data_IF_179821816534
#
_entry.id   IF_179821816534
#
_cell.length_a   1.000
_cell.length_b   1.000
_cell.length_c   1.000
_cell.angle_alpha   90.00
_cell.angle_beta   90.00
_cell.angle_gamma   90.00
#
_symmetry.space_group_name_H-M   'P 1'
#
loop_
_entity.id
_entity.type
_entity.pdbx_description
1 polymer ?
#
# COMPACT_ATOMS: atom_id res chain seq x y z
N UNK A 1 -37.26 -11.41 10.16
CA UNK A 1 -36.64 -9.94 10.20
C UNK A 1 -35.48 -10.03 9.79
N UNK A 2 -34.77 -9.42 8.68
CA UNK A 2 -33.39 -9.29 8.32
C UNK A 2 -33.09 -8.13 8.19
N UNK A 3 -32.06 -7.46 8.31
CA UNK A 3 -32.03 -6.18 8.54
C UNK A 3 -30.81 -6.29 7.31
N UNK A 4 -31.34 -4.65 6.40
CA UNK A 4 -30.47 -4.32 5.10
C UNK A 4 -28.79 -4.06 5.80
N UNK A 5 -28.15 -5.09 5.36
CA UNK A 5 -26.69 -5.09 5.16
C UNK A 5 -26.31 -3.46 4.33
N UNK A 6 -25.45 -2.43 5.46
CA UNK A 6 -25.82 -1.19 4.83
C UNK A 6 -24.01 -1.72 4.05
N UNK A 7 -24.36 -1.33 2.70
CA UNK A 7 -23.56 -1.41 1.45
C UNK A 7 -22.49 -0.05 1.38
N UNK A 8 -22.01 0.25 1.86
CA UNK A 8 -20.45 1.28 2.04
C UNK A 8 -20.18 1.05 0.63
N UNK A 9 -20.98 1.91 -0.09
CA UNK A 9 -20.11 2.10 -1.23
C UNK A 9 -19.23 2.78 -1.48
N UNK A 10 -17.83 2.43 -1.63
CA UNK A 10 -16.60 3.31 -1.87
C UNK A 10 -16.86 4.22 -2.70
N UNK A 11 -17.18 5.49 -2.49
CA UNK A 11 -17.37 6.29 -3.89
C UNK A 11 -16.21 7.05 -3.07
N UNK A 12 -14.79 5.92 -4.36
CA UNK A 12 -13.43 6.96 -4.73
C UNK A 12 -13.62 8.32 -5.56
N UNK A 13 -14.49 9.40 -4.44
CA UNK A 13 -14.41 11.02 -4.78
C UNK A 13 -12.78 11.00 -4.99
N UNK A 14 -12.95 11.08 -6.35
CA UNK A 14 -11.46 11.74 -6.67
C UNK A 14 -11.07 13.34 -6.07
N UNK A 15 -10.65 13.19 -4.61
CA UNK A 15 -9.93 14.71 -4.22
C UNK A 15 -8.02 14.20 -4.35
N UNK A 16 -8.42 14.73 -5.67
CA UNK A 16 -6.80 14.43 -6.28
C UNK A 16 -5.39 15.63 -6.42
N UNK A 17 -6.36 16.45 -5.53
CA UNK A 17 -4.94 17.81 -4.98
C UNK A 17 -4.92 17.46 -3.74
N UNK A 18 -5.31 16.29 -2.89
CA UNK A 18 -4.56 16.22 -1.40
C UNK A 18 -3.11 15.78 -1.56
N UNK A 19 -2.34 16.82 -1.21
CA UNK A 19 -0.49 16.46 -1.01
C UNK A 19 -0.44 15.54 -0.39
N UNK A 20 0.33 14.14 -0.59
CA UNK A 20 0.78 13.73 1.04
C UNK A 20 1.00 13.81 1.72
N UNK A 21 1.12 15.26 1.75
CA UNK A 21 2.09 16.69 2.76
C UNK A 21 0.34 16.97 3.59
N UNK A 22 -0.34 17.41 3.01
CA UNK A 22 -1.89 18.03 3.71
C UNK A 22 -2.22 16.23 4.45
N UNK A 23 -2.42 15.25 3.83
CA UNK A 23 -2.90 13.96 4.70
C UNK A 23 -1.87 13.86 5.66
N UNK A 24 -0.98 14.09 5.67
CA UNK A 24 0.27 13.72 7.05
C UNK A 24 -0.14 14.50 7.97
N UNK A 25 -0.27 15.84 7.73
CA UNK A 25 -0.17 16.82 8.94
C UNK A 25 -1.86 16.64 9.45
N UNK A 26 -2.86 16.58 8.14
CA UNK A 26 -4.10 16.28 9.13
C UNK A 26 -3.91 14.84 10.13
N UNK A 27 -3.44 13.77 9.70
CA UNK A 27 -2.87 12.67 10.62
C UNK A 27 -2.48 12.85 11.68
N UNK A 28 -1.57 14.05 11.75
CA UNK A 28 -0.45 14.28 13.10
C UNK A 28 -1.19 15.00 14.09
N UNK A 29 -2.51 16.30 12.73
CA UNK A 29 -3.48 16.94 14.37
C UNK A 29 -4.39 16.07 15.16
N UNK A 30 -5.03 14.92 14.14
CA UNK A 30 -5.79 13.78 14.71
C UNK A 30 -5.40 13.35 16.09
N UNK A 31 -3.93 12.77 15.44
CA UNK A 31 -3.02 12.01 16.56
C UNK A 31 -2.65 12.79 18.22
N UNK A 32 -2.40 14.35 17.59
CA UNK A 32 -2.29 14.92 18.57
C UNK A 32 -3.38 15.24 19.65
N UNK A 33 -4.75 15.87 18.85
CA UNK A 33 -5.78 15.47 20.10
C UNK A 33 -6.08 14.50 20.50
N UNK A 34 -6.16 12.67 20.21
CA UNK A 34 -5.62 11.41 20.77
C UNK A 34 -4.99 11.36 21.71
N UNK A 35 -3.74 12.07 22.24
CA UNK A 35 -2.81 12.12 22.68
C UNK A 35 -2.92 12.76 24.46
N UNK A 36 -3.36 13.77 23.77
CA UNK A 36 -4.02 14.88 25.10
C UNK A 36 -4.90 14.31 25.65
N UNK A 37 -5.87 14.05 24.82
CA UNK A 37 -7.41 13.61 25.50
C UNK A 37 -7.24 12.06 26.41
N UNK A 38 -6.58 11.07 25.79
CA UNK A 38 -6.73 9.81 26.20
C UNK A 38 -4.83 9.43 27.41
N UNK A 39 -3.98 10.17 26.88
CA UNK A 39 -2.59 10.45 27.57
C UNK A 39 -2.23 11.22 28.32
N UNK A 40 -3.20 12.37 28.20
CA UNK A 40 -2.37 13.76 28.99
C UNK A 40 -1.27 14.81 27.98
N UNK A 41 -1.10 13.60 27.44
CA UNK A 41 0.48 14.31 26.76
C UNK A 41 0.04 15.68 25.62
N UNK A 42 1.22 15.89 25.52
CA UNK A 42 1.11 17.57 24.64
C UNK A 42 2.34 17.14 23.37
N UNK A 43 1.93 16.71 22.41
CA UNK A 43 2.89 16.83 21.22
C UNK A 43 3.10 18.19 20.24
N UNK A 44 4.24 18.03 19.87
CA UNK A 44 4.00 19.09 18.49
C UNK A 44 3.91 18.38 17.19
N UNK A 45 2.83 19.12 16.49
CA UNK A 45 2.41 18.93 15.33
C UNK A 45 3.45 18.41 14.36
N UNK A 46 3.89 19.11 14.52
CA UNK A 46 5.35 18.85 13.17
C UNK A 46 6.23 17.58 14.19
N UNK A 47 6.14 17.23 15.58
CA UNK A 47 7.20 16.19 15.72
C UNK A 47 6.11 15.42 15.58
N UNK A 48 4.68 14.94 15.20
CA UNK A 48 4.26 13.55 15.10
C UNK A 48 3.94 14.03 13.23
N UNK A 49 3.92 14.68 12.38
CA UNK A 49 4.22 14.40 10.92
C UNK A 49 5.57 14.12 11.12
N UNK A 50 6.77 14.71 11.30
CA UNK A 50 8.16 13.75 11.16
C UNK A 50 7.91 12.03 11.79
N UNK A 51 7.28 11.83 12.61
CA UNK A 51 7.14 10.49 13.20
C UNK A 51 6.55 9.56 11.68
N UNK A 52 5.50 10.36 11.47
CA UNK A 52 4.28 9.49 10.45
C UNK A 52 5.33 8.78 8.93
N UNK A 53 5.97 10.24 8.78
CA UNK A 53 6.87 10.51 7.86
C UNK A 53 7.80 8.81 7.41
N UNK A 54 8.59 9.28 9.11
CA UNK A 54 9.66 8.38 8.67
C UNK A 54 8.49 6.81 9.23
N UNK A 55 7.56 6.44 10.17
CA UNK A 55 6.95 5.46 9.87
C UNK A 55 6.53 5.14 8.66
N UNK A 56 6.16 5.67 7.78
CA UNK A 56 5.90 5.30 6.45
C UNK A 56 7.27 4.99 5.75
N UNK A 57 8.13 5.98 5.92
CA UNK A 57 9.06 5.10 4.77
C UNK A 57 9.50 3.84 5.64
N UNK A 58 9.83 3.58 6.83
CA UNK A 58 10.42 2.28 7.53
C UNK A 58 8.87 0.85 6.70
N UNK A 59 8.04 1.23 6.65
CA UNK A 59 6.87 0.02 6.30
C UNK A 59 6.92 0.10 4.53
N UNK A 60 7.11 1.28 3.80
CA UNK A 60 7.67 0.89 2.55
C UNK A 60 8.98 0.25 2.58
N UNK A 61 9.87 0.56 3.30
CA UNK A 61 11.20 -0.82 3.10
C UNK A 61 10.67 -1.61 3.61
N UNK A 62 10.17 -2.12 4.65
CA UNK A 62 10.01 -4.06 5.07
C UNK A 62 8.75 -4.43 3.93
N UNK A 63 7.54 -3.46 3.02
CA UNK A 63 6.98 -4.38 2.11
C UNK A 63 8.06 -4.58 0.56
N UNK A 64 8.91 -3.82 0.73
CA UNK A 64 9.81 -3.90 -0.64
C UNK A 64 10.68 -5.06 -0.40
N UNK A 65 11.16 -5.46 1.05
CA UNK A 65 11.67 -6.44 1.60
C UNK A 65 11.27 -8.12 1.45
N UNK A 66 9.86 -7.78 2.03
CA UNK A 66 8.50 -8.64 1.71
C UNK A 66 8.56 -9.22 0.85
N UNK A 67 8.33 -8.84 -0.43
CA UNK A 67 8.04 -8.40 -1.70
C UNK A 67 9.09 -9.69 -2.17
N UNK A 68 10.48 -8.94 -2.40
CA UNK A 68 11.86 -9.60 -3.07
C UNK A 68 11.92 -10.93 -2.17
N UNK A 69 11.70 -11.20 -1.23
CA UNK A 69 11.74 -12.11 -0.14
C UNK A 69 10.51 -13.40 -0.72
N UNK A 70 9.50 -12.69 -1.03
CA UNK A 70 8.40 -13.92 -1.60
C UNK A 70 8.78 -13.98 -3.46
N UNK A 71 9.20 -13.03 -3.83
CA UNK A 71 9.35 -13.47 -5.03
C UNK A 71 10.62 -14.13 -5.31
N UNK A 72 11.71 -13.73 -4.79
CA UNK A 72 12.95 -14.90 -5.01
C UNK A 72 13.06 -16.23 -4.32
N UNK A 73 12.50 -16.25 -3.04
CA UNK A 73 12.24 -17.64 -2.45
C UNK A 73 11.05 -18.42 -2.96
N UNK A 74 10.14 -17.91 -3.58
CA UNK A 74 9.15 -18.48 -4.19
C UNK A 74 8.13 -19.15 -3.28
N UNK A 75 7.74 -19.14 -2.24
CA UNK A 75 7.02 -19.33 -1.00
C UNK A 75 6.04 -18.06 -1.43
N UNK A 76 4.80 -17.85 -1.51
CA UNK A 76 3.82 -16.72 -1.26
C UNK A 76 2.92 -16.87 -0.49
N UNK A 77 2.72 -17.75 0.01
CA UNK A 77 1.71 -18.20 1.47
C UNK A 77 1.57 -17.28 2.09
N UNK A 78 2.92 -16.75 2.58
CA UNK A 78 1.88 -15.48 3.27
C UNK A 78 2.79 -14.47 2.72
N UNK A 79 2.34 -14.04 1.50
CA UNK A 79 2.52 -12.54 1.42
C UNK A 79 1.54 -11.69 1.21
N UNK A 80 1.98 -10.53 1.82
CA UNK A 80 1.12 -9.26 2.36
C UNK A 80 0.29 -8.91 1.23
N UNK A 81 -1.43 -9.14 1.69
CA UNK A 81 -2.08 -8.45 0.82
C UNK A 81 -2.46 -9.25 -0.35
N UNK A 82 -2.42 -10.87 -0.62
CA UNK A 82 -2.03 -11.23 -1.76
C UNK A 82 -3.79 -11.28 -2.41
N UNK A 83 -4.55 -12.11 -1.54
CA UNK A 83 -5.98 -12.59 -1.86
C UNK A 83 -6.72 -11.34 -2.13
N UNK A 84 -6.43 -9.99 -1.76
CA UNK A 84 -6.53 -8.95 -2.45
C UNK A 84 -6.39 -8.63 -3.89
N UNK A 85 -5.30 -8.86 -3.92
CA UNK A 85 -4.57 -8.76 -5.19
C UNK A 85 -4.86 -9.69 -6.17
N UNK A 86 -5.00 -10.73 -5.76
CA UNK A 86 -5.33 -11.53 -6.83
C UNK A 86 -7.14 -11.54 -7.29
N UNK A 87 -7.37 -10.99 -6.07
CA UNK A 87 -8.73 -10.79 -6.23
C UNK A 87 -9.23 -9.75 -7.56
N UNK A 88 -8.14 -8.65 -7.33
CA UNK A 88 -8.63 -7.56 -8.21
C UNK A 88 -7.75 -7.87 -9.22
N UNK A 89 -6.75 -8.57 -9.57
CA UNK A 89 -6.12 -9.25 -10.75
C UNK A 89 -7.14 -9.97 -11.79
N UNK A 90 -8.16 -10.80 -11.21
CA UNK A 90 -8.90 -11.43 -11.52
C UNK A 90 -10.47 -11.04 -12.31
N UNK A 91 -10.51 -9.82 -11.74
CA UNK A 91 -11.39 -8.29 -12.01
C UNK A 91 -11.09 -8.32 -13.58
N UNK A 92 -9.36 -7.37 -13.39
CA UNK A 92 -8.80 -6.66 -14.81
C UNK A 92 -8.61 -8.03 -15.67
N UNK A 93 -9.60 -8.05 -16.46
CA UNK A 93 -9.50 -9.14 -17.94
C UNK A 93 -8.25 -9.33 -18.59
N UNK A 94 -7.84 -9.58 -19.05
CA UNK A 94 -6.09 -9.55 -19.45
C UNK A 94 -6.95 -8.85 -20.61
N UNK A 95 -6.34 -7.60 -21.42
CA UNK A 95 -6.39 -6.98 -22.73
C UNK A 95 -5.60 -8.24 -23.55
N UNK A 96 -7.18 -8.68 -24.84
CA UNK A 96 -6.40 -9.67 -25.78
C UNK A 96 -5.53 -9.07 -26.15
N UNK A 97 -4.67 -9.58 -26.26
CA UNK A 97 -3.24 -9.32 -26.88
C UNK A 97 -3.86 -9.79 -28.24
N UNK A 98 -3.18 -7.94 -28.80
CA UNK A 98 -3.32 -8.00 -30.33
C UNK A 98 -2.33 -8.66 -30.92
N UNK A 99 -2.92 -9.80 -31.58
CA UNK A 99 -2.60 -11.06 -32.46
C UNK A 99 -0.57 -11.17 -32.27
N UNK A 100 0.16 -12.49 -31.77
CA UNK A 100 1.61 -12.52 -31.93
C UNK A 100 2.18 -11.79 -33.22
N UNK A 101 3.00 -11.01 -32.65
CA UNK A 101 4.23 -10.59 -33.21
C UNK A 101 5.25 -10.03 -32.57
N UNK A 102 5.92 -11.00 -32.01
CA UNK A 102 7.47 -10.43 -31.22
C UNK A 102 7.76 -9.61 -30.71
N UNK A 103 8.01 -9.97 -29.77
CA UNK A 103 8.84 -9.45 -28.71
C UNK A 103 9.14 -9.59 -27.37
N UNK A 104 11.13 -9.73 -27.26
CA UNK A 104 11.29 -10.96 -26.90
C UNK A 104 11.68 -10.69 -25.33
N UNK A 105 10.43 -11.18 -24.18
CA UNK A 105 11.00 -11.12 -22.85
C UNK A 105 12.19 -12.44 -23.01
N UNK A 106 13.62 -10.85 -23.22
CA UNK A 106 14.48 -12.34 -22.39
C UNK A 106 14.35 -12.30 -21.12
N UNK A 107 15.14 -13.64 -20.84
CA UNK A 107 15.43 -13.42 -19.05
C UNK A 107 16.79 -12.72 -19.02
N UNK A 108 16.41 -12.07 -17.27
CA UNK A 108 18.17 -11.55 -17.31
C UNK A 108 18.68 -12.62 -16.61
N UNK A 109 19.85 -12.83 -17.65
CA UNK A 109 20.96 -13.92 -17.29
C UNK A 109 21.51 -13.74 -16.22
N UNK A 110 21.57 -14.13 -14.97
CA UNK A 110 22.24 -14.06 -14.26
C UNK A 110 23.81 -14.03 -13.87
N UNK A 111 24.53 -13.31 -14.27
CA UNK A 111 25.69 -13.86 -14.57
C UNK A 111 26.62 -14.24 -13.25
N UNK A 112 26.67 -15.56 -12.87
CA UNK A 112 27.42 -16.19 -11.55
C UNK A 112 29.01 -15.03 -12.13
N UNK A 113 29.07 -14.54 -10.98
CA UNK A 113 31.02 -15.07 -10.31
C UNK A 113 31.92 -15.95 -11.19
N UNK A 114 32.98 -14.67 -11.33
CA UNK A 114 34.38 -15.72 -11.42
C UNK A 114 35.17 -14.70 -10.84
#
# INVERSE_FOLDING_TARGET
MATPRSTRVWSASSDLDASPQSALQDAAIELQAYFYQQEGEIYRVEDLQRALENWLELSMEALVEDALFHVVEGDRSSAFNRSAFESQMKRLRPLDRPDAATDVCQPISAVHAA
#
